data_IF_143200229823
#
_entry.id   IF_143200229823
#
_cell.length_a   1.000
_cell.length_b   1.000
_cell.length_c   1.000
_cell.angle_alpha   90.00
_cell.angle_beta   90.00
_cell.angle_gamma   90.00
#
_symmetry.space_group_name_H-M   'P 1'
#
loop_
_entity.id
_entity.type
_entity.pdbx_description
1 polymer ?
#
# COMPACT_ATOMS: atom_id res chain seq x y z
N UNK A 1 -14.29 17.10 -1.09
CA UNK A 1 -13.63 16.32 -2.65
C UNK A 1 -12.97 16.67 -3.15
N UNK A 2 -11.67 17.92 -2.79
CA UNK A 2 -10.73 17.60 -3.50
C UNK A 2 -9.47 17.53 -2.76
N UNK A 3 -9.13 16.37 -2.31
CA UNK A 3 -8.49 15.91 -1.61
C UNK A 3 -6.93 15.48 -2.37
N UNK A 4 -5.87 15.60 -1.92
CA UNK A 4 -4.70 15.22 -3.13
C UNK A 4 -4.44 13.54 -2.86
N UNK A 5 -4.26 12.78 -4.11
CA UNK A 5 -3.87 11.76 -4.50
C UNK A 5 -2.45 11.75 -4.44
N UNK A 6 -1.47 10.58 -3.09
CA UNK A 6 -0.19 10.99 -3.15
C UNK A 6 -0.15 9.02 -3.53
N UNK A 7 1.22 9.58 -4.51
CA UNK A 7 1.88 8.64 -4.87
C UNK A 7 3.14 8.44 -4.56
N UNK A 8 3.66 7.27 -4.03
CA UNK A 8 5.07 6.96 -2.37
C UNK A 8 5.62 6.03 -3.17
N UNK A 9 6.13 5.60 -2.83
CA UNK A 9 7.09 4.56 -3.26
C UNK A 9 7.62 3.92 -1.96
N UNK A 10 7.16 2.58 -1.69
CA UNK A 10 7.60 1.41 -0.65
C UNK A 10 8.94 1.72 0.21
N UNK A 11 9.46 2.11 -0.05
CA UNK A 11 10.99 2.20 0.20
C UNK A 11 11.47 3.90 0.73
N UNK A 12 10.28 4.73 0.16
CA UNK A 12 10.25 6.47 1.28
C UNK A 12 11.21 6.11 2.57
N UNK A 13 11.72 6.88 2.95
CA UNK A 13 12.79 7.33 3.74
C UNK A 13 11.38 7.70 5.10
N UNK A 14 10.97 8.41 4.44
CA UNK A 14 9.82 9.10 6.02
C UNK A 14 8.41 8.74 5.43
N UNK A 15 8.04 7.62 4.96
CA UNK A 15 6.79 7.05 5.21
C UNK A 15 5.60 7.11 5.76
N UNK A 16 6.04 6.99 6.92
CA UNK A 16 5.41 7.70 8.21
C UNK A 16 4.80 8.95 8.00
N UNK A 17 5.24 10.00 7.57
CA UNK A 17 4.86 11.54 7.59
C UNK A 17 4.19 11.43 6.31
N UNK A 18 4.62 10.32 5.10
CA UNK A 18 4.22 10.53 4.23
C UNK A 18 2.31 10.25 4.40
N UNK A 19 2.42 8.81 5.01
CA UNK A 19 1.02 8.13 5.27
C UNK A 19 -0.17 9.19 5.84
N UNK A 20 0.59 10.26 6.73
CA UNK A 20 -0.06 11.27 7.55
C UNK A 20 -0.69 12.36 6.62
N UNK A 21 -0.41 12.74 5.62
CA UNK A 21 -0.99 13.03 4.46
C UNK A 21 -2.42 13.32 4.14
N UNK A 22 -3.26 14.68 4.05
CA UNK A 22 -4.59 14.52 3.94
C UNK A 22 -5.10 13.64 2.42
N UNK A 23 -6.37 12.86 2.28
CA UNK A 23 -6.23 11.85 0.81
C UNK A 23 -5.66 10.65 0.78
N UNK A 24 -6.32 10.28 -0.46
CA UNK A 24 -5.39 9.16 -0.17
C UNK A 24 -4.18 8.48 -0.94
N UNK A 25 -3.85 7.59 -0.70
CA UNK A 25 -2.49 6.68 -1.02
C UNK A 25 -2.16 6.02 -1.72
N UNK A 26 -1.09 5.78 -2.35
CA UNK A 26 -1.21 4.57 -3.48
C UNK A 26 0.84 4.25 -2.89
N UNK A 27 1.24 3.13 -2.54
CA UNK A 27 2.15 2.95 -2.21
C UNK A 27 2.88 1.81 -3.35
N UNK A 28 3.42 2.13 -4.16
CA UNK A 28 4.06 1.35 -5.14
C UNK A 28 5.87 1.04 -4.86
N UNK A 29 5.84 -0.27 -5.77
CA UNK A 29 7.74 -0.49 -5.77
C UNK A 29 7.94 -1.31 -4.09
N UNK A 30 7.14 -1.83 -3.53
CA UNK A 30 7.19 -2.23 -2.06
C UNK A 30 8.17 -3.43 -2.17
N UNK A 31 8.03 -4.41 -2.62
CA UNK A 31 8.89 -5.60 -3.11
C UNK A 31 9.06 -6.14 -1.67
N UNK A 32 10.51 -5.67 -1.47
CA UNK A 32 11.00 -6.01 -0.23
C UNK A 32 10.70 -5.56 1.19
N UNK A 33 10.49 -4.37 0.87
CA UNK A 33 10.27 -3.62 1.69
C UNK A 33 8.04 -3.49 2.19
N UNK A 34 7.76 -4.39 1.56
CA UNK A 34 6.26 -4.47 2.04
C UNK A 34 5.58 -5.06 3.10
N UNK A 35 6.73 -5.92 3.99
CA UNK A 35 6.60 -6.61 5.29
C UNK A 35 6.22 -4.88 6.48
N UNK A 36 7.11 -4.35 6.10
CA UNK A 36 7.41 -2.69 6.85
C UNK A 36 6.07 -2.42 6.17
N UNK A 37 6.29 -1.99 5.57
CA UNK A 37 4.78 -0.80 4.89
C UNK A 37 3.47 -1.79 5.77
N UNK A 38 3.17 -2.65 5.82
CA UNK A 38 2.08 -3.40 6.47
C UNK A 38 2.20 -3.40 7.68
N UNK A 39 3.19 -3.35 8.29
CA UNK A 39 3.59 -3.33 9.30
C UNK A 39 3.23 -1.78 10.21
N UNK A 40 3.69 -0.91 9.69
CA UNK A 40 3.40 0.79 9.73
C UNK A 40 2.01 0.84 9.22
N UNK A 41 1.02 0.60 8.49
CA UNK A 41 -0.09 0.37 8.19
C UNK A 41 -1.13 0.19 9.47
N UNK A 42 -1.11 -0.98 9.71
CA UNK A 42 -1.50 -1.85 11.62
C UNK A 42 -0.97 -0.78 12.53
N UNK A 43 0.16 0.00 12.66
CA UNK A 43 0.71 1.11 13.71
C UNK A 43 -0.23 2.29 13.64
N UNK A 44 -0.34 2.48 12.40
CA UNK A 44 -1.34 3.66 12.30
C UNK A 44 -2.98 3.98 11.91
N UNK A 45 -3.38 2.88 12.09
CA UNK A 45 -4.69 2.40 12.18
C UNK A 45 -5.17 2.41 10.81
N UNK A 46 -4.52 2.25 9.71
CA UNK A 46 -4.92 2.18 8.26
C UNK A 46 -5.20 1.04 7.63
N UNK A 47 -5.45 -0.28 8.32
CA UNK A 47 -5.44 -1.70 8.08
C UNK A 47 -6.95 -1.53 7.25
N UNK A 48 -8.04 -1.77 7.88
CA UNK A 48 -9.29 -1.39 6.96
C UNK A 48 -9.34 -0.19 6.22
N UNK A 49 -8.57 0.59 5.73
CA UNK A 49 -9.05 1.40 4.86
C UNK A 49 -8.15 1.42 3.80
N UNK A 50 -6.91 -0.16 3.74
CA UNK A 50 -5.81 -0.40 2.86
C UNK A 50 -6.55 -1.83 1.62
N UNK A 51 -5.97 -1.65 0.65
CA UNK A 51 -6.27 -3.13 -0.22
C UNK A 51 -4.69 -2.96 -0.76
N UNK A 52 -4.37 -4.11 -1.30
CA UNK A 52 -3.70 -4.66 -2.64
C UNK A 52 -3.58 -5.55 -4.03
N UNK A 53 -3.00 -5.06 -4.88
CA UNK A 53 -2.89 -5.48 -5.70
C UNK A 53 -1.69 -5.90 -5.88
N UNK A 54 -1.00 -7.17 -6.24
CA UNK A 54 -0.24 -7.94 -7.08
C UNK A 54 -0.06 -8.32 -8.62
N UNK A 55 0.54 -8.04 -9.34
CA UNK A 55 0.60 -8.24 -10.60
C UNK A 55 -0.87 -7.99 -11.25
N UNK A 56 -1.22 -6.60 -11.44
CA UNK A 56 -2.30 -6.60 -11.99
C UNK A 56 -2.24 -6.40 -13.38
N UNK A 57 -3.14 -7.29 -13.93
CA UNK A 57 -3.14 -7.13 -15.41
C UNK A 57 -2.31 -8.13 -16.00
N UNK A 58 -1.88 -9.04 -14.82
CA UNK A 58 -0.54 -10.71 -15.65
C UNK A 58 -1.31 -11.50 -15.45
N UNK A 59 -1.09 -12.93 -15.50
CA UNK A 59 -1.49 -13.87 -15.53
C UNK A 59 -1.35 -14.70 -14.07
N UNK A 60 -0.06 -14.13 -13.13
CA UNK A 60 -0.19 -14.00 -11.52
C UNK A 60 -0.66 -12.99 -10.49
N UNK A 61 -1.93 -12.26 -11.78
CA UNK A 61 -2.70 -11.17 -10.66
C UNK A 61 -3.17 -11.91 -9.55
N UNK A 62 -2.91 -10.94 -8.00
CA UNK A 62 -3.79 -11.67 -7.13
C UNK A 62 -4.19 -9.74 -5.98
N UNK A 63 -5.50 -9.92 -6.03
CA UNK A 63 -6.15 -8.82 -5.56
C UNK A 63 -6.50 -9.02 -3.85
N UNK A 64 -6.12 -8.90 -3.03
CA UNK A 64 -6.45 -8.71 -1.41
C UNK A 64 -7.09 -7.34 -0.65
N UNK A 65 -8.44 -7.67 -1.16
CA UNK A 65 -9.49 -5.93 -0.27
C UNK A 65 -9.17 -5.69 0.80
N UNK A 66 -8.18 -6.82 1.64
CA UNK A 66 -8.23 -6.77 2.62
C UNK A 66 -6.22 -7.01 3.00
N UNK A 67 -5.26 -6.28 3.63
CA UNK A 67 -4.30 -6.30 3.89
C UNK A 67 -3.66 -7.43 4.90
N UNK A 68 -4.66 -7.33 5.38
CA UNK A 68 -4.39 -9.10 6.68
C UNK A 68 -3.99 -10.20 5.60
N UNK A 69 -4.92 -10.29 4.74
CA UNK A 69 -4.98 -11.29 3.74
C UNK A 69 -3.98 -11.65 2.83
N UNK A 70 -2.71 -10.57 2.47
CA UNK A 70 -1.39 -10.24 1.90
C UNK A 70 -0.73 -11.78 2.54
N UNK A 71 -0.69 -12.65 1.02
CA UNK A 71 0.57 -13.56 1.20
C UNK A 71 1.71 -13.64 0.17
N UNK A 72 1.41 -12.74 -0.97
CA UNK A 72 1.86 -11.99 -2.54
C UNK A 72 3.59 -12.27 -2.00
N UNK A 73 4.64 -12.50 -2.61
CA UNK A 73 6.08 -12.52 -2.86
C UNK A 73 6.41 -11.51 -4.09
N UNK A 74 5.51 -10.78 -4.56
CA UNK A 74 5.81 -10.21 -6.21
C UNK A 74 6.14 -9.26 -5.93
N UNK A 75 7.22 -8.54 -6.85
CA UNK A 75 7.91 -6.91 -6.67
C UNK A 75 6.66 -5.90 -6.89
N UNK A 76 6.01 -6.46 -8.16
CA UNK A 76 5.23 -5.64 -8.90
C UNK A 76 3.82 -5.55 -7.95
N UNK A 77 3.78 -5.20 -6.87
CA UNK A 77 2.89 -4.60 -5.80
C UNK A 77 2.54 -3.20 -5.81
N UNK A 78 1.06 -2.77 -5.98
CA UNK A 78 0.66 -1.35 -5.67
C UNK A 78 -0.23 -1.95 -4.48
N UNK A 79 -0.40 -0.82 -3.46
CA UNK A 79 -1.05 -0.98 -2.08
C UNK A 79 -1.73 0.81 -2.39
N UNK A 80 -3.36 0.55 -1.92
CA UNK A 80 -3.75 1.48 -1.92
C UNK A 80 -4.51 1.72 -0.85
N UNK A 81 -4.73 2.89 -0.04
CA UNK A 81 -5.23 3.36 1.44
C UNK A 81 -6.04 4.68 0.62
N UNK A 82 -7.78 4.45 0.77
CA UNK A 82 -8.50 5.44 1.13
C UNK A 82 -8.61 6.34 1.64
N UNK A 83 -9.16 7.03 1.33
CA UNK A 83 -8.70 8.59 2.49
C UNK A 83 -9.49 8.38 3.73
#
# INVERSE_FOLDING_TARGET
MNEPLHILPGALEDLEAALALPGGKIVMKSGKSLPQVLELLARQGLTDRAALVSDCGLPTEQAFPRIEEVTCDSYFSTLLIAP
#
